data_IF_924659559035
#
_entry.id   IF_924659559035
#
_cell.length_a   1.000
_cell.length_b   1.000
_cell.length_c   1.000
_cell.angle_alpha   90.00
_cell.angle_beta   90.00
_cell.angle_gamma   90.00
#
_symmetry.space_group_name_H-M   'P 1'
#
loop_
_entity.id
_entity.type
_entity.pdbx_description
1 polymer ?
#
# COMPACT_ATOMS: atom_id res chain seq x y z
N UNK A 1 -36.66 -10.63 2.02
CA UNK A 1 -35.68 -9.84 1.58
C UNK A 1 -34.14 -10.15 1.09
N UNK A 2 -33.60 -9.80 -0.22
CA UNK A 2 -32.26 -10.64 -0.70
C UNK A 2 -31.43 -9.77 -0.29
N UNK A 3 -30.21 -10.08 -0.17
CA UNK A 3 -28.74 -9.42 0.25
C UNK A 3 -28.77 -8.77 -0.90
N UNK A 4 -28.47 -7.58 -0.53
CA UNK A 4 -27.13 -6.52 -2.12
C UNK A 4 -26.00 -7.61 -2.30
N UNK A 5 -25.27 -7.43 -3.84
CA UNK A 5 -24.15 -7.71 -3.58
C UNK A 5 -23.02 -6.95 -2.95
N UNK A 6 -23.33 -5.84 -2.51
CA UNK A 6 -22.65 -5.14 -1.70
C UNK A 6 -22.57 -5.03 0.15
N UNK A 7 -23.37 -5.76 0.22
CA UNK A 7 -24.31 -6.29 1.88
C UNK A 7 -23.20 -7.53 1.94
N UNK A 8 -23.00 -8.43 0.77
CA UNK A 8 -22.57 -9.73 0.99
C UNK A 8 -21.04 -9.12 1.05
N UNK A 9 -20.47 -8.33 0.16
CA UNK A 9 -19.04 -8.03 0.36
C UNK A 9 -18.10 -7.50 1.73
N UNK A 10 -19.17 -6.56 2.22
CA UNK A 10 -19.13 -6.16 3.62
C UNK A 10 -18.68 -6.92 4.37
N UNK A 11 -19.98 -8.04 4.65
CA UNK A 11 -19.75 -9.35 5.50
C UNK A 11 -18.68 -10.05 5.74
N UNK A 12 -18.35 -10.48 4.35
CA UNK A 12 -17.39 -11.06 4.18
C UNK A 12 -16.51 -10.43 4.42
N UNK A 13 -16.26 -9.16 4.16
CA UNK A 13 -14.63 -8.58 4.66
C UNK A 13 -14.63 -8.36 6.39
N UNK A 14 -16.02 -8.17 6.94
CA UNK A 14 -15.89 -8.20 7.99
C UNK A 14 -15.49 -9.45 8.70
N UNK A 15 -16.11 -10.96 8.70
CA UNK A 15 -16.09 -11.99 9.10
C UNK A 15 -14.01 -11.85 8.58
N UNK A 16 -13.83 -12.20 7.62
CA UNK A 16 -12.04 -12.03 7.54
C UNK A 16 -11.66 -11.71 8.83
N UNK A 17 -11.75 -9.84 8.79
CA UNK A 17 -10.89 -9.08 9.78
C UNK A 17 -11.28 -9.86 10.89
N UNK A 18 -12.52 -10.83 11.51
CA UNK A 18 -12.73 -10.51 13.11
C UNK A 18 -12.05 -12.22 13.23
N UNK A 19 -11.26 -12.95 11.93
CA UNK A 19 -10.73 -14.30 12.06
C UNK A 19 -9.55 -14.15 12.79
N UNK A 20 -8.51 -15.04 13.71
CA UNK A 20 -7.69 -14.45 14.56
C UNK A 20 -6.62 -15.80 14.25
N UNK A 21 -6.50 -16.43 13.17
CA UNK A 21 -5.34 -17.42 12.88
C UNK A 21 -4.43 -16.87 12.24
N UNK A 22 -3.37 -16.38 13.16
CA UNK A 22 -2.76 -15.35 12.93
C UNK A 22 -1.41 -15.51 12.42
N UNK A 23 -1.11 -17.50 12.59
CA UNK A 23 0.13 -17.36 12.17
C UNK A 23 0.77 -17.79 10.71
N UNK A 24 -0.20 -17.42 9.79
CA UNK A 24 0.01 -17.76 8.44
C UNK A 24 0.11 -16.37 7.88
N UNK A 25 -0.56 -14.96 8.61
CA UNK A 25 -0.60 -13.70 8.23
C UNK A 25 1.00 -13.39 8.53
N UNK A 26 1.66 -13.11 9.01
CA UNK A 26 2.93 -12.80 9.61
C UNK A 26 3.98 -13.01 8.25
N UNK A 27 4.06 -14.49 7.83
CA UNK A 27 4.84 -15.40 6.99
C UNK A 27 4.45 -14.22 5.70
N UNK A 28 3.17 -14.48 5.22
CA UNK A 28 3.13 -13.93 3.83
C UNK A 28 3.03 -12.35 3.83
N UNK A 29 3.33 -11.96 5.06
CA UNK A 29 3.24 -10.21 4.44
C UNK A 29 4.96 -10.22 4.78
N UNK A 30 5.83 -11.10 5.57
CA UNK A 30 7.26 -11.22 5.03
C UNK A 30 7.99 -11.46 3.64
N UNK A 31 7.40 -12.58 3.15
CA UNK A 31 7.41 -12.57 1.79
C UNK A 31 6.80 -11.78 0.94
N UNK A 32 5.62 -10.81 1.25
CA UNK A 32 5.11 -9.85 0.46
C UNK A 32 6.16 -8.63 0.56
N UNK A 33 6.86 -8.62 1.68
CA UNK A 33 7.94 -7.42 2.06
C UNK A 33 9.19 -7.82 1.30
N UNK A 34 9.42 -9.05 1.01
CA UNK A 34 10.61 -9.33 0.03
C UNK A 34 10.87 -9.53 -1.46
N UNK A 35 9.31 -9.21 -2.01
CA UNK A 35 8.83 -9.18 -3.24
C UNK A 35 9.09 -8.16 -3.71
N UNK A 36 9.82 -6.82 -2.98
CA UNK A 36 9.35 -5.10 -3.61
C UNK A 36 11.31 -5.18 -3.10
N UNK A 37 11.86 -6.27 -2.72
CA UNK A 37 13.54 -5.59 -2.84
C UNK A 37 14.32 -6.28 -1.54
N UNK A 38 15.22 -6.30 -1.46
CA UNK A 38 16.37 -7.24 -0.45
C UNK A 38 15.59 -5.93 0.83
N UNK A 39 15.45 -6.27 2.04
CA UNK A 39 15.30 -5.55 3.06
C UNK A 39 16.43 -5.72 4.08
N UNK A 40 17.94 -4.76 4.70
CA UNK A 40 18.54 -4.73 5.63
C UNK A 40 18.07 -5.49 6.86
N UNK A 41 16.83 -4.74 7.50
CA UNK A 41 16.34 -5.68 8.40
C UNK A 41 15.64 -7.17 8.63
N UNK A 42 15.36 -7.80 7.61
CA UNK A 42 14.80 -8.81 7.32
C UNK A 42 15.88 -9.86 6.85
N UNK A 43 17.11 -9.43 6.12
CA UNK A 43 17.58 -10.06 5.24
C UNK A 43 19.03 -10.00 5.74
N UNK A 44 19.13 -9.04 6.64
CA UNK A 44 21.03 -8.73 6.97
C UNK A 44 21.01 -7.64 6.21
N UNK A 45 22.22 -6.53 6.60
CA UNK A 45 23.26 -5.03 5.98
C UNK A 45 23.99 -5.60 4.90
N UNK A 46 24.64 -7.19 5.50
CA UNK A 46 25.67 -7.54 4.14
C UNK A 46 24.70 -8.22 2.67
N UNK A 47 23.73 -8.41 2.52
CA UNK A 47 22.70 -8.52 1.58
C UNK A 47 22.64 -7.31 0.73
N UNK A 48 21.93 -6.46 1.34
CA UNK A 48 20.96 -4.97 0.32
C UNK A 48 22.78 -4.17 -0.27
N UNK A 49 22.11 -4.04 -1.18
CA UNK A 49 22.91 -3.16 -2.34
C UNK A 49 22.54 -1.81 -2.57
N UNK A 50 22.96 -0.77 -2.68
CA UNK A 50 22.66 0.58 -2.58
C UNK A 50 22.47 0.71 -4.76
N UNK A 51 22.98 -0.48 -5.19
CA UNK A 51 23.31 -0.25 -7.00
C UNK A 51 21.49 -0.99 -7.52
N UNK A 52 21.63 -1.91 -6.53
CA UNK A 52 19.88 -2.54 -6.82
C UNK A 52 18.77 -1.95 -6.53
N UNK A 53 19.04 -0.95 -5.62
CA UNK A 53 17.86 -0.43 -5.11
C UNK A 53 17.21 1.12 -5.52
N UNK A 54 15.83 0.76 -6.93
CA UNK A 54 15.38 1.91 -6.91
C UNK A 54 14.62 2.02 -6.47
N UNK A 55 14.85 3.33 -5.33
CA UNK A 55 14.25 3.99 -4.26
C UNK A 55 12.77 4.80 -5.23
N UNK A 56 12.56 4.97 -6.43
CA UNK A 56 11.20 5.70 -7.24
C UNK A 56 10.32 4.75 -7.36
N UNK A 57 10.62 3.70 -8.11
CA UNK A 57 10.39 2.85 -9.10
C UNK A 57 9.05 1.79 -7.51
N UNK A 58 9.99 1.45 -6.21
CA UNK A 58 9.73 0.86 -5.45
C UNK A 58 8.24 1.82 -4.88
N UNK A 59 8.47 2.91 -4.55
CA UNK A 59 7.63 4.56 -3.74
C UNK A 59 6.68 4.35 -4.64
N UNK A 60 6.57 4.05 -5.61
CA UNK A 60 5.52 4.47 -6.99
C UNK A 60 4.70 3.72 -7.11
N UNK A 61 5.31 1.98 -6.75
CA UNK A 61 4.51 0.80 -6.76
C UNK A 61 3.76 0.42 -5.12
N UNK A 62 4.93 0.88 -4.69
CA UNK A 62 3.59 1.09 -2.92
C UNK A 62 2.72 2.14 -2.84
N UNK A 63 2.98 3.19 -3.87
CA UNK A 63 1.97 4.20 -3.55
C UNK A 63 0.50 3.79 -3.95
N UNK A 64 0.67 3.25 -5.40
CA UNK A 64 -0.40 2.46 -6.33
C UNK A 64 -0.46 1.26 -5.98
N UNK A 65 -0.18 0.47 -5.44
CA UNK A 65 -1.07 -0.93 -4.53
C UNK A 65 -1.40 -0.75 -3.55
N UNK A 66 -0.73 -0.13 -2.57
CA UNK A 66 -0.92 -0.12 -1.40
C UNK A 66 -1.66 1.11 -0.61
N UNK A 67 -1.69 2.41 -1.11
CA UNK A 67 -1.97 3.70 -0.82
C UNK A 67 -0.87 4.12 0.19
N UNK A 68 0.53 3.83 0.04
CA UNK A 68 1.55 3.97 0.85
C UNK A 68 1.75 5.20 0.82
N UNK A 69 2.07 6.47 1.62
CA UNK A 69 2.97 7.43 1.31
C UNK A 69 4.05 7.78 2.55
N UNK A 70 5.41 7.43 2.04
CA UNK A 70 6.55 7.29 2.67
C UNK A 70 7.09 9.03 2.81
N UNK A 71 6.88 9.64 1.70
CA UNK A 71 7.56 11.10 1.81
C UNK A 71 7.05 12.35 1.18
N UNK A 72 6.11 11.73 0.11
CA UNK A 72 5.28 12.37 -0.61
C UNK A 72 3.91 11.75 -0.22
N UNK A 73 3.21 12.30 -0.53
CA UNK A 73 1.81 12.18 -1.04
C UNK A 73 1.51 12.68 -2.55
N UNK A 74 0.85 11.82 -3.26
CA UNK A 74 0.40 12.18 -4.64
C UNK A 74 -0.70 11.97 -4.80
N UNK A 75 -1.60 12.73 -5.01
CA UNK A 75 -3.53 12.71 -5.29
C UNK A 75 -3.94 13.44 -6.19
N UNK A 76 -4.97 12.39 -6.92
CA UNK A 76 -5.71 13.57 -7.99
C UNK A 76 -6.87 14.56 -6.94
N UNK A 77 -7.04 15.70 -6.98
CA UNK A 77 -7.47 16.69 -6.06
C UNK A 77 -8.51 17.59 -7.14
N UNK A 78 -9.59 18.03 -6.83
CA UNK A 78 -9.76 19.10 -7.59
C UNK A 78 -9.46 20.49 -7.17
N UNK A 79 -9.21 21.29 -8.55
CA UNK A 79 -8.38 22.54 -8.20
C UNK A 79 -8.85 24.06 -7.73
N UNK A 80 -8.55 23.99 -6.62
CA UNK A 80 -9.19 25.15 -5.60
C UNK A 80 -9.52 26.61 -6.39
N UNK A 81 -8.55 26.32 -7.42
CA UNK A 81 -9.13 27.88 -8.44
C UNK A 81 -10.13 27.80 -9.48
N UNK A 82 -10.25 25.99 -9.56
CA UNK A 82 -11.30 26.02 -10.73
C UNK A 82 -11.56 24.28 -10.76
N UNK A 83 -12.84 24.47 -9.34
CA UNK A 83 -13.80 23.18 -8.94
C UNK A 83 -14.13 22.38 -10.03
N UNK A 84 -14.07 22.54 -11.90
CA UNK A 84 -14.33 22.18 -12.51
C UNK A 84 -12.96 21.04 -13.14
N UNK A 85 -12.44 21.40 -12.79
CA UNK A 85 -10.84 20.48 -13.09
C UNK A 85 -10.18 19.74 -11.82
N UNK A 86 -9.47 18.97 -12.43
CA UNK A 86 -8.88 18.17 -11.44
C UNK A 86 -6.90 18.26 -11.73
N UNK A 87 -6.23 17.83 -10.27
CA UNK A 87 -4.71 18.29 -10.84
C UNK A 87 -3.89 16.92 -9.53
N UNK A 88 -2.95 17.08 -10.15
CA UNK A 88 -2.11 16.26 -9.17
C UNK A 88 -1.34 17.35 -8.26
N UNK A 89 -2.34 16.98 -7.01
CA UNK A 89 -1.72 17.51 -5.62
C UNK A 89 -0.37 16.49 -5.48
N UNK A 90 0.68 17.61 -5.08
CA UNK A 90 1.96 17.12 -4.47
C UNK A 90 2.16 17.54 -2.84
N UNK A 91 2.15 16.79 -1.85
CA UNK A 91 2.22 17.39 -0.35
C UNK A 91 2.94 16.34 0.22
N UNK A 92 3.94 17.08 1.17
CA UNK A 92 4.35 16.38 2.40
C UNK A 92 3.73 14.93 2.77
N UNK A 93 4.30 13.84 3.14
CA UNK A 93 3.21 12.87 3.88
C UNK A 93 3.19 13.61 5.42
N UNK A 94 2.11 13.03 5.87
CA UNK A 94 1.79 13.22 7.10
C UNK A 94 2.27 12.42 8.24
#
# INVERSE_FOLDING_TARGET
MFESKSVNNLKTIYKRCMDKDERVAAKHLLDNIRSYGVWPMLDGDDKWRIEDFDLTSLLAHVSEVRSLNVFITIQVYFDLKNVSRYIILVSKAA
#
